data_IF_036077526568
#
_entry.id   IF_036077526568
#
_cell.length_a   1.000
_cell.length_b   1.000
_cell.length_c   1.000
_cell.angle_alpha   90.00
_cell.angle_beta   90.00
_cell.angle_gamma   90.00
#
_symmetry.space_group_name_H-M   'P 1'
#
loop_
_entity.id
_entity.type
_entity.pdbx_description
1 polymer ?
#
# COMPACT_ATOMS: atom_id res chain seq x y z
N UNK A 1 54.41 35.11 55.12
CA UNK A 1 52.96 35.55 55.24
C UNK A 1 52.39 36.15 54.17
N UNK A 2 51.40 35.75 53.93
CA UNK A 2 49.93 36.09 53.08
C UNK A 2 50.65 36.69 51.95
N UNK A 3 49.87 35.62 50.68
CA UNK A 3 49.85 36.22 49.53
C UNK A 3 48.73 37.25 49.12
N UNK A 4 48.80 38.36 48.50
CA UNK A 4 47.48 38.98 48.27
C UNK A 4 47.10 38.81 47.10
N UNK A 5 45.85 37.53 47.15
CA UNK A 5 45.21 37.56 45.84
C UNK A 5 43.90 38.57 45.34
N UNK A 6 44.25 39.32 44.34
CA UNK A 6 42.96 39.71 43.95
C UNK A 6 42.03 39.33 43.56
N UNK A 7 41.13 39.37 44.13
CA UNK A 7 39.94 38.82 43.57
C UNK A 7 39.25 39.83 41.84
N UNK A 8 39.26 38.86 40.74
CA UNK A 8 38.54 39.30 39.81
C UNK A 8 36.90 39.96 39.69
N UNK A 9 36.94 41.26 39.78
CA UNK A 9 35.48 42.15 39.87
C UNK A 9 34.71 41.55 38.57
N UNK A 10 33.72 40.61 39.03
CA UNK A 10 32.91 40.31 37.98
C UNK A 10 31.12 40.67 38.43
N UNK A 11 31.86 42.20 38.07
CA UNK A 11 30.17 42.92 37.93
C UNK A 11 29.67 43.39 36.61
N UNK A 12 30.34 42.62 35.54
CA UNK A 12 30.03 43.13 34.53
C UNK A 12 28.45 42.55 34.05
N UNK A 13 27.40 42.73 34.10
CA UNK A 13 26.19 42.13 33.71
C UNK A 13 26.09 41.32 32.35
N UNK A 14 26.44 40.19 31.81
CA UNK A 14 26.30 39.75 30.18
C UNK A 14 24.78 40.13 30.16
N UNK A 15 24.71 41.00 29.39
CA UNK A 15 24.00 41.30 28.18
C UNK A 15 23.98 40.61 26.93
N UNK A 16 23.50 39.17 27.25
CA UNK A 16 23.09 38.13 26.07
C UNK A 16 22.72 39.45 25.18
N UNK A 17 23.70 39.40 24.17
CA UNK A 17 22.63 40.72 23.07
C UNK A 17 21.58 39.95 21.87
N UNK A 18 20.21 40.76 22.49
CA UNK A 18 19.04 40.56 22.49
C UNK A 18 18.85 40.34 20.70
N UNK A 19 19.22 38.37 20.19
CA UNK A 19 19.02 38.30 19.33
C UNK A 19 17.67 38.49 18.74
N UNK A 20 18.07 39.83 17.88
CA UNK A 20 16.73 39.92 16.73
C UNK A 20 16.17 38.68 15.84
N UNK A 21 14.84 38.46 16.29
CA UNK A 21 14.26 37.11 15.76
C UNK A 21 15.05 37.07 14.01
N UNK A 22 15.68 36.08 13.91
CA UNK A 22 16.40 35.54 12.66
C UNK A 22 15.02 35.85 11.90
N UNK A 23 15.18 36.65 10.79
CA UNK A 23 13.97 36.76 9.53
C UNK A 23 14.06 35.59 9.22
N UNK A 24 13.20 34.47 8.35
CA UNK A 24 12.90 33.83 7.51
C UNK A 24 13.68 34.06 6.50
N UNK A 25 14.72 33.23 6.29
CA UNK A 25 15.42 32.97 4.81
C UNK A 25 14.46 33.04 3.37
N UNK A 26 14.42 34.21 2.72
CA UNK A 26 13.70 34.29 1.19
C UNK A 26 14.62 34.16 0.35
N UNK A 27 13.54 33.63 -0.77
CA UNK A 27 14.44 33.10 -2.19
C UNK A 27 13.85 34.49 -3.10
N UNK A 28 14.70 34.06 -3.77
CA UNK A 28 14.21 35.11 -5.37
C UNK A 28 13.99 34.25 -6.49
N UNK A 29 13.38 34.98 -7.59
CA UNK A 29 12.85 34.07 -9.03
C UNK A 29 13.25 32.63 -9.22
N UNK A 30 14.61 32.85 -9.12
CA UNK A 30 15.69 31.85 -9.89
C UNK A 30 16.04 30.81 -8.34
N UNK A 31 15.23 31.22 -7.39
CA UNK A 31 15.51 30.04 -6.26
C UNK A 31 17.07 30.37 -5.61
N UNK A 32 17.29 31.06 -5.61
CA UNK A 32 18.79 31.41 -4.68
C UNK A 32 18.58 32.55 -3.26
N UNK A 33 18.48 31.78 -2.16
CA UNK A 33 18.57 32.70 -0.73
C UNK A 33 19.19 33.61 -0.64
N UNK A 34 18.54 34.61 -0.15
CA UNK A 34 18.21 36.69 -0.36
C UNK A 34 19.65 36.36 1.07
N UNK A 35 19.89 35.79 1.93
CA UNK A 35 21.02 35.98 2.66
C UNK A 35 21.15 34.57 3.71
N UNK A 36 22.53 34.59 4.42
CA UNK A 36 22.72 33.15 5.27
C UNK A 36 21.55 32.84 5.97
N UNK A 37 20.99 31.28 6.61
CA UNK A 37 20.13 31.22 7.45
C UNK A 37 19.60 29.83 7.60
N UNK A 38 18.84 29.29 8.82
CA UNK A 38 18.11 28.10 8.57
C UNK A 38 16.97 28.28 8.44
N UNK A 39 16.24 27.63 6.75
CA UNK A 39 15.07 27.35 6.57
C UNK A 39 14.47 26.07 6.99
N UNK A 40 13.37 26.23 7.03
CA UNK A 40 12.19 24.91 6.89
C UNK A 40 12.29 24.26 5.53
N UNK A 41 12.53 23.35 5.30
CA UNK A 41 12.40 22.15 4.28
C UNK A 41 11.05 20.85 4.41
N UNK A 42 10.44 20.56 2.76
CA UNK A 42 10.16 19.67 3.17
C UNK A 42 10.89 18.71 1.96
N UNK A 43 10.68 17.44 2.29
CA UNK A 43 11.94 16.59 1.90
C UNK A 43 11.22 15.66 1.11
N UNK A 44 11.67 15.25 -0.07
CA UNK A 44 11.44 14.14 -0.90
C UNK A 44 12.37 13.11 -1.37
N UNK A 45 12.46 11.73 -1.36
CA UNK A 45 13.20 10.81 -2.26
C UNK A 45 13.48 11.22 -3.41
N UNK A 46 14.52 11.88 -3.88
CA UNK A 46 14.97 12.01 -5.55
C UNK A 46 14.63 11.05 -6.33
N UNK A 47 14.41 9.81 -6.19
CA UNK A 47 14.61 8.59 -7.13
C UNK A 47 12.89 8.20 -7.25
N UNK A 48 12.41 8.23 -5.91
CA UNK A 48 10.82 7.39 -5.99
C UNK A 48 9.95 9.22 -5.51
N UNK A 49 10.14 10.06 -5.37
CA UNK A 49 9.97 11.09 -5.24
C UNK A 49 8.90 11.39 -4.19
N UNK A 50 8.91 10.23 -2.96
CA UNK A 50 8.46 10.05 -2.10
C UNK A 50 8.50 11.22 -0.70
N UNK A 51 7.71 11.70 -0.22
CA UNK A 51 7.67 12.39 0.94
C UNK A 51 8.42 11.74 2.31
N UNK A 52 9.50 11.89 2.01
CA UNK A 52 10.62 11.39 3.64
C UNK A 52 10.67 12.19 5.06
N UNK A 53 9.91 13.61 4.69
CA UNK A 53 9.92 14.75 6.38
C UNK A 53 9.88 15.59 6.28
N UNK A 54 9.81 16.46 7.12
CA UNK A 54 10.24 17.56 7.41
C UNK A 54 11.67 17.92 7.90
N UNK A 55 12.39 18.55 7.37
CA UNK A 55 13.69 18.97 7.97
C UNK A 55 14.40 20.78 7.94
N UNK A 56 14.82 20.46 9.07
CA UNK A 56 15.74 22.27 8.60
C UNK A 56 16.93 22.39 8.66
N UNK A 57 17.61 23.21 7.49
CA UNK A 57 18.62 23.11 6.40
C UNK A 57 19.20 24.64 6.14
N UNK A 58 20.61 24.69 7.05
CA UNK A 58 21.36 26.23 6.79
C UNK A 58 21.63 26.15 5.00
N UNK A 59 21.19 27.39 4.60
CA UNK A 59 21.37 27.51 3.06
C UNK A 59 22.39 28.70 3.33
N UNK A 60 23.33 29.00 2.25
CA UNK A 60 24.32 30.28 2.02
C UNK A 60 23.49 31.12 1.35
N UNK A 61 23.65 32.28 1.51
CA UNK A 61 23.18 33.32 0.60
C UNK A 61 23.73 33.18 -0.84
N UNK A 62 22.66 33.02 -1.64
CA UNK A 62 22.93 33.13 -3.25
C UNK A 62 23.00 31.64 -3.44
N UNK A 63 23.11 30.57 -2.76
CA UNK A 63 22.53 29.26 -3.19
C UNK A 63 20.81 28.46 -2.99
N UNK A 64 20.96 27.22 -3.40
CA UNK A 64 19.98 27.20 -4.04
C UNK A 64 19.59 25.93 -2.44
N UNK A 65 18.19 24.87 -2.42
CA UNK A 65 18.13 23.97 -1.48
C UNK A 65 18.87 23.01 -2.40
N UNK A 66 19.01 22.05 -1.44
CA UNK A 66 19.74 20.85 -1.84
C UNK A 66 18.20 19.98 -2.92
N UNK A 67 18.85 19.23 -3.84
CA UNK A 67 18.34 18.17 -4.50
C UNK A 67 17.00 17.88 -3.38
N UNK A 68 15.78 17.35 -4.00
CA UNK A 68 15.07 16.66 -2.98
C UNK A 68 14.43 17.52 -1.55
N UNK A 69 14.84 18.59 -1.58
CA UNK A 69 14.03 19.80 -0.70
C UNK A 69 13.11 20.82 -1.38
N UNK A 70 12.25 21.23 -0.91
CA UNK A 70 11.42 22.24 -1.37
C UNK A 70 10.88 22.67 -0.35
N UNK A 71 9.94 24.36 -0.25
CA UNK A 71 9.59 24.98 0.80
C UNK A 71 7.79 24.74 1.08
N UNK A 72 7.47 24.49 0.07
CA UNK A 72 5.79 24.28 0.15
C UNK A 72 5.68 22.65 0.96
N UNK A 73 4.68 23.05 2.37
CA UNK A 73 4.62 21.78 2.66
C UNK A 73 3.62 20.97 1.91
N UNK A 74 3.70 19.68 2.39
CA UNK A 74 2.93 18.68 1.94
C UNK A 74 1.12 19.18 2.48
N UNK A 75 0.19 19.62 1.68
CA UNK A 75 -1.35 19.93 2.50
C UNK A 75 -2.12 19.22 2.49
N UNK A 76 -1.52 17.30 1.87
CA UNK A 76 -2.68 16.36 1.73
C UNK A 76 -2.13 15.32 3.32
N UNK A 77 -2.91 15.12 4.21
CA UNK A 77 -1.92 13.93 4.84
C UNK A 77 -2.61 12.27 4.04
N UNK A 78 -1.63 10.99 4.04
CA UNK A 78 -1.47 9.87 3.61
C UNK A 78 -3.04 9.34 4.18
N UNK A 79 -3.89 8.98 3.01
CA UNK A 79 -4.85 8.15 3.32
C UNK A 79 -4.46 6.38 2.97
N UNK A 80 -5.57 5.55 3.76
CA UNK A 80 -5.27 4.42 3.27
C UNK A 80 -5.08 4.06 1.60
N UNK A 81 -3.91 3.47 1.99
CA UNK A 81 -2.95 2.40 0.70
C UNK A 81 -2.86 3.74 -0.43
N UNK A 82 -2.20 5.04 0.28
CA UNK A 82 -2.06 6.05 -0.42
C UNK A 82 -0.72 6.32 0.16
N UNK A 83 0.19 6.82 -0.65
CA UNK A 83 1.58 7.86 -0.46
C UNK A 83 1.62 8.95 -0.57
N UNK A 84 2.46 10.35 -0.18
CA UNK A 84 2.36 11.39 -0.62
C UNK A 84 3.54 11.46 -1.06
N UNK A 85 4.21 11.85 -3.12
CA UNK A 85 4.85 12.31 -3.34
C UNK A 85 5.38 13.63 -4.03
N UNK A 86 6.29 13.90 -4.65
CA UNK A 86 6.82 15.26 -5.25
C UNK A 86 6.30 14.81 -6.54
N UNK A 87 5.28 15.63 -6.98
CA UNK A 87 4.86 15.45 -8.62
C UNK A 87 5.83 16.62 -9.24
N UNK A 88 7.08 16.81 -9.91
CA UNK A 88 7.42 17.62 -10.67
C UNK A 88 7.20 18.06 -11.99
N UNK A 89 5.91 17.57 -12.47
CA UNK A 89 4.84 19.01 -13.99
C UNK A 89 4.66 19.61 -13.02
N UNK A 90 3.92 19.85 -11.19
CA UNK A 90 2.97 20.39 -11.12
C UNK A 90 3.65 21.59 -9.94
N UNK A 91 5.04 21.24 -9.56
CA UNK A 91 5.79 21.87 -8.39
C UNK A 91 4.74 21.58 -7.31
N UNK A 92 4.09 20.06 -7.32
CA UNK A 92 3.18 20.48 -5.77
C UNK A 92 3.23 18.64 -5.76
N UNK A 93 2.59 19.24 -4.14
CA UNK A 93 2.60 17.65 -3.63
C UNK A 93 1.13 16.89 -3.89
N UNK A 94 1.14 15.25 -4.71
CA UNK A 94 0.08 14.71 -5.17
C UNK A 94 0.22 13.32 -4.09
N UNK A 95 -0.89 12.98 -4.15
CA UNK A 95 -1.02 10.75 -2.98
C UNK A 95 -1.16 10.14 -4.61
N UNK A 96 -0.41 9.06 -4.38
CA UNK A 96 -0.31 7.94 -4.95
C UNK A 96 -0.86 6.81 -5.08
N UNK A 97 -1.13 5.90 -5.24
CA UNK A 97 -1.45 4.18 -4.69
C UNK A 97 0.33 3.83 -3.67
N UNK A 98 -0.23 2.82 -2.94
CA UNK A 98 0.96 2.34 -2.29
C UNK A 98 0.38 1.37 -1.55
N UNK A 99 0.54 0.26 -1.60
CA UNK A 99 -0.16 -1.20 -1.09
C UNK A 99 1.49 -1.82 -0.88
N UNK A 100 2.46 -1.30 -0.07
CA UNK A 100 3.57 -1.87 0.07
C UNK A 100 3.09 -2.37 1.89
N UNK A 101 3.88 -3.87 1.75
CA UNK A 101 3.83 -4.64 2.86
C UNK A 101 2.09 -5.40 2.82
N UNK A 102 1.87 -5.42 1.69
CA UNK A 102 0.51 -5.92 1.36
C UNK A 102 1.03 -7.03 0.99
N UNK A 103 -0.04 -8.41 0.77
CA UNK A 103 0.45 -9.64 -0.14
C UNK A 103 -0.65 -9.29 -1.47
N UNK A 104 0.15 -9.51 -2.87
CA UNK A 104 -0.82 -9.32 -3.61
C UNK A 104 -0.41 -11.05 -4.57
N UNK A 105 -1.90 -11.47 -4.99
CA UNK A 105 -1.74 -13.21 -5.67
C UNK A 105 -1.83 -12.62 -7.14
N UNK A 106 -0.90 -13.16 -7.39
CA UNK A 106 -1.29 -13.17 -9.47
C UNK A 106 -2.10 -13.97 -9.77
N UNK A 107 -2.81 -13.37 -10.84
CA UNK A 107 -3.90 -13.74 -11.33
C UNK A 107 -3.88 -14.99 -12.76
N UNK A 108 -2.73 -15.37 -12.77
CA UNK A 108 -2.65 -16.56 -13.58
C UNK A 108 -2.78 -17.89 -13.20
N UNK A 109 -2.24 -17.62 -11.70
CA UNK A 109 -2.51 -19.48 -10.42
C UNK A 109 -1.85 -19.08 -9.29
N UNK A 110 -2.05 -17.78 -8.68
CA UNK A 110 -2.29 -17.69 -7.24
C UNK A 110 -1.18 -17.18 -6.60
N UNK A 111 -0.18 -17.05 -7.65
CA UNK A 111 1.24 -17.17 -6.63
C UNK A 111 1.26 -15.89 -5.83
N UNK A 112 1.55 -16.06 -4.66
CA UNK A 112 1.25 -15.06 -3.43
C UNK A 112 2.72 -14.01 -3.88
N UNK A 113 2.72 -13.01 -3.65
CA UNK A 113 3.97 -11.98 -3.61
C UNK A 113 3.65 -10.50 -2.57
N UNK A 114 4.61 -10.42 -2.01
CA UNK A 114 4.63 -9.23 -1.16
C UNK A 114 5.01 -8.06 -1.93
N UNK A 115 4.41 -7.02 -1.97
CA UNK A 115 4.44 -5.30 -2.57
C UNK A 115 5.69 -4.91 -1.63
N UNK A 116 6.62 -4.47 -2.61
CA UNK A 116 7.76 -3.66 -2.28
C UNK A 116 7.77 -2.60 -2.92
N UNK A 117 7.11 -2.07 -3.98
CA UNK A 117 7.51 -1.08 -4.55
C UNK A 117 5.96 0.18 -4.39
N UNK A 118 6.50 0.99 -4.27
CA UNK A 118 5.63 2.32 -4.84
C UNK A 118 4.51 2.62 -5.59
N UNK A 119 3.73 2.55 -5.75
CA UNK A 119 2.43 2.93 -6.74
C UNK A 119 1.39 1.93 -6.85
N UNK A 120 0.95 2.04 -8.26
CA UNK A 120 -0.52 0.92 -8.34
C UNK A 120 0.29 -0.45 -8.62
N UNK A 121 -0.97 -1.78 -7.80
CA UNK A 121 -0.35 -3.02 -8.05
C UNK A 121 -0.03 -3.41 -9.94
N UNK A 122 0.80 -4.00 -10.11
CA UNK A 122 0.92 -4.62 -11.27
C UNK A 122 -0.35 -5.31 -11.98
N UNK A 123 -0.91 -4.76 -13.49
CA UNK A 123 -2.26 -5.25 -13.47
C UNK A 123 -2.79 -7.13 -13.71
N UNK A 124 -1.35 -7.91 -13.71
CA UNK A 124 -1.42 -9.35 -13.21
C UNK A 124 -1.80 -9.65 -12.22
N UNK A 125 -1.89 -9.35 -10.90
CA UNK A 125 -1.71 -9.01 -9.56
C UNK A 125 -2.87 -8.21 -9.18
N UNK A 126 -3.45 -8.48 -8.04
CA UNK A 126 -5.15 -9.12 -7.12
C UNK A 126 -4.98 -8.92 -5.81
N UNK A 127 -5.51 -7.94 -4.75
CA UNK A 127 -5.49 -8.05 -3.49
C UNK A 127 -6.11 -8.95 -3.04
N UNK A 128 -6.76 -9.52 -4.13
CA UNK A 128 -8.42 -10.57 -3.46
C UNK A 128 -7.24 -11.95 -3.51
N UNK A 129 -7.65 -12.38 -2.26
CA UNK A 129 -7.23 -13.51 -1.62
C UNK A 129 -7.33 -14.60 -2.67
N UNK A 130 -6.41 -15.75 -3.44
CA UNK A 130 -6.50 -16.97 -3.62
C UNK A 130 -6.88 -17.62 -3.05
N UNK A 131 -7.69 -18.57 -3.70
CA UNK A 131 -8.21 -19.98 -3.07
C UNK A 131 -8.17 -21.21 -3.81
N UNK A 132 -7.80 -22.45 -3.52
CA UNK A 132 -7.30 -23.62 -4.17
C UNK A 132 -8.65 -23.98 -5.54
N UNK A 133 -7.79 -24.47 -6.61
CA UNK A 133 -8.64 -24.33 -7.68
C UNK A 133 -9.45 -23.31 -8.01
N UNK A 134 -9.31 -21.90 -7.83
CA UNK A 134 -10.17 -20.82 -8.14
C UNK A 134 -9.26 -20.17 -9.44
N UNK A 135 -9.89 -20.01 -10.64
CA UNK A 135 -9.78 -19.21 -11.80
C UNK A 135 -9.88 -17.61 -11.75
N UNK A 136 -9.04 -17.10 -12.88
CA UNK A 136 -9.65 -15.49 -12.75
C UNK A 136 -10.28 -15.31 -13.42
N UNK A 137 -11.36 -14.43 -13.19
CA UNK A 137 -12.22 -13.95 -14.31
C UNK A 137 -11.83 -12.72 -14.99
N UNK A 138 -11.37 -11.81 -14.64
CA UNK A 138 -10.85 -10.51 -14.70
C UNK A 138 -11.20 -9.71 -13.81
N UNK A 139 -12.02 -9.98 -12.99
CA UNK A 139 -12.50 -9.30 -11.53
C UNK A 139 -12.31 -9.98 -10.44
N UNK A 140 -12.67 -11.30 -10.37
CA UNK A 140 -12.62 -11.87 -8.84
C UNK A 140 -12.26 -13.28 -9.65
N UNK A 141 -11.68 -14.01 -8.44
CA UNK A 141 -11.37 -15.46 -8.01
C UNK A 141 -12.70 -16.36 -8.34
N UNK A 142 -12.93 -17.21 -9.16
CA UNK A 142 -14.39 -17.94 -9.30
C UNK A 142 -13.68 -19.60 -9.17
N UNK A 143 -14.44 -20.33 -8.39
CA UNK A 143 -14.12 -22.19 -8.25
C UNK A 143 -14.03 -22.36 -9.95
N UNK A 144 -12.72 -23.35 -10.32
CA UNK A 144 -12.71 -23.60 -11.12
C UNK A 144 -13.74 -24.96 -11.64
N UNK A 145 -13.93 -25.14 -12.55
CA UNK A 145 -14.54 -26.21 -12.83
C UNK A 145 -13.80 -27.44 -13.10
N UNK A 146 -13.73 -28.00 -11.65
CA UNK A 146 -13.48 -29.50 -11.32
C UNK A 146 -13.84 -30.61 -12.04
N UNK A 147 -13.40 -31.42 -13.06
CA UNK A 147 -13.92 -32.28 -13.75
C UNK A 147 -14.09 -33.11 -12.46
N UNK A 148 -15.31 -33.55 -12.68
CA UNK A 148 -16.03 -34.44 -11.65
C UNK A 148 -14.75 -35.91 -12.15
N UNK A 149 -14.54 -36.06 -10.84
CA UNK A 149 -13.32 -38.02 -11.75
C UNK A 149 -14.70 -38.91 -12.18
N UNK A 150 -14.26 -39.69 -12.80
CA UNK A 150 -14.94 -40.24 -13.71
C UNK A 150 -15.06 -41.41 -12.84
N UNK A 151 -14.70 -42.06 -11.96
CA UNK A 151 -14.87 -42.56 -11.49
C UNK A 151 -16.24 -42.42 -10.32
N UNK A 152 -16.41 -41.18 -9.63
CA UNK A 152 -17.12 -40.09 -9.14
C UNK A 152 -18.76 -40.60 -9.74
N UNK A 153 -18.60 -40.06 -11.42
CA UNK A 153 -19.89 -40.15 -12.33
C UNK A 153 -19.98 -41.41 -12.17
N UNK A 154 -19.13 -42.78 -12.39
CA UNK A 154 -19.80 -44.16 -12.74
C UNK A 154 -20.03 -44.18 -11.34
N UNK A 155 -19.83 -44.27 -10.01
CA UNK A 155 -20.62 -44.50 -8.77
C UNK A 155 -22.10 -44.06 -8.91
N UNK A 156 -22.65 -42.50 -9.38
CA UNK A 156 -23.28 -42.02 -9.24
C UNK A 156 -24.58 -42.79 -10.14
N UNK A 157 -24.04 -43.30 -11.38
CA UNK A 157 -24.62 -43.90 -12.76
C UNK A 157 -24.92 -45.47 -12.32
N UNK A 158 -24.34 -45.87 -11.43
CA UNK A 158 -24.83 -46.83 -10.87
C UNK A 158 -25.68 -47.34 -9.73
N UNK A 159 -25.27 -46.35 -9.22
CA UNK A 159 -26.72 -45.91 -8.30
C UNK A 159 -28.09 -45.48 -8.39
N UNK A 160 -28.59 -44.62 -9.48
CA UNK A 160 -29.53 -44.27 -10.98
C UNK A 160 -29.81 -45.72 -11.33
N UNK A 161 -28.91 -46.68 -12.05
CA UNK A 161 -29.54 -47.98 -12.64
C UNK A 161 -29.96 -48.35 -11.33
N UNK A 162 -29.28 -48.93 -10.24
CA UNK A 162 -30.27 -49.38 -9.27
C UNK A 162 -31.55 -49.31 -8.78
N UNK A 163 -31.43 -47.98 -9.32
CA UNK A 163 -32.88 -47.25 -8.49
C UNK A 163 -33.91 -47.60 -9.37
N UNK A 164 -33.36 -47.31 -11.01
CA UNK A 164 -34.41 -47.59 -12.10
C UNK A 164 -34.62 -49.23 -12.46
N UNK A 165 -34.07 -50.36 -11.27
CA UNK A 165 -34.11 -51.70 -11.38
C UNK A 165 -35.28 -51.91 -10.56
N UNK A 166 -34.72 -51.35 -9.56
CA UNK A 166 -35.76 -51.47 -8.03
C UNK A 166 -37.46 -50.85 -8.64
N UNK A 167 -37.13 -50.12 -8.92
CA UNK A 167 -38.79 -49.45 -9.95
C UNK A 167 -39.43 -50.26 -10.82
N UNK A 168 -38.84 -50.46 -11.59
CA UNK A 168 -39.13 -51.75 -12.33
C UNK A 168 -40.11 -53.22 -12.04
N UNK A 169 -38.93 -53.56 -10.59
CA UNK A 169 -39.68 -54.64 -10.22
C UNK A 169 -40.65 -54.70 -9.26
N UNK A 170 -40.73 -53.29 -8.78
CA UNK A 170 -42.02 -53.13 -8.24
C UNK A 170 -42.96 -52.68 -8.86
N UNK A 171 -43.05 -52.35 -10.59
CA UNK A 171 -43.93 -52.20 -10.91
C UNK A 171 -44.29 -53.99 -11.63
N UNK A 172 -43.69 -54.60 -11.98
CA UNK A 172 -43.95 -55.94 -11.98
C UNK A 172 -44.83 -56.33 -11.19
N UNK A 173 -44.33 -56.40 -9.53
CA UNK A 173 -44.71 -56.90 -8.39
C UNK A 173 -46.57 -56.15 -8.55
N UNK A 174 -46.49 -54.93 -8.95
CA UNK A 174 -47.83 -53.89 -8.65
C UNK A 174 -49.25 -55.06 -10.00
N UNK A 175 -48.24 -55.02 -11.48
CA UNK A 175 -49.28 -55.60 -12.36
C UNK A 175 -49.85 -56.93 -11.71
N UNK A 176 -48.40 -58.07 -11.26
CA UNK A 176 -49.00 -59.35 -11.36
C UNK A 176 -50.45 -59.33 -10.10
N UNK A 177 -49.84 -58.71 -8.90
CA UNK A 177 -51.28 -58.52 -7.64
C UNK A 177 -52.28 -58.16 -8.15
N UNK A 178 -52.41 -56.99 -9.04
CA UNK A 178 -53.81 -56.27 -9.91
C UNK A 178 -54.19 -57.84 -11.22
N UNK A 179 -53.57 -58.53 -11.26
CA UNK A 179 -54.20 -59.43 -12.22
C UNK A 179 -54.50 -61.17 -11.72
N UNK A 180 -54.42 -61.03 -10.32
CA UNK A 180 -55.16 -62.11 -9.61
C UNK A 180 -56.58 -61.87 -9.72
N UNK A 181 -57.30 -63.18 -10.40
CA UNK A 181 -58.41 -63.23 -10.19
C UNK A 181 -59.56 -63.03 -8.42
N UNK A 182 -60.46 -61.78 -8.72
CA UNK A 182 -61.08 -61.83 -7.40
C UNK A 182 -61.92 -63.23 -7.50
N UNK A 183 -61.38 -64.31 -6.20
CA UNK A 183 -62.12 -65.44 -6.02
C UNK A 183 -63.70 -65.11 -5.31
#
# INVERSE_FOLDING_TARGET
MLKNTTKPDNTRPEQRPETKPLQPVSFDQDGFASHDGIVACFCHDTHTLEYIGKAEMWVSKDCGLPAGAVLDAPKLRPAKNKAVIRNKADQCWALIEDYRKMIAYQTSDGAARLIDTLGPIPEDFTLLPYFEGAVWNGKKWLPGIQAIPLVLAESEQDQLTALHDKLARMEALLAQVLSEPAV
#
